data_IF_498867893729
#
_entry.id   IF_498867893729
#
_cell.length_a   1.000
_cell.length_b   1.000
_cell.length_c   1.000
_cell.angle_alpha   90.00
_cell.angle_beta   90.00
_cell.angle_gamma   90.00
#
_symmetry.space_group_name_H-M   'P 1'
#
loop_
_entity.id
_entity.type
_entity.pdbx_description
1 polymer ?
#
# COMPACT_ATOMS: atom_id res chain seq x y z
N UNK A 1 -21.35 -48.55 -45.95
CA UNK A 1 -20.33 -48.80 -46.28
C UNK A 1 -19.06 -48.87 -45.73
N UNK A 2 -17.84 -49.73 -45.99
CA UNK A 2 -16.95 -49.61 -45.37
C UNK A 2 -15.99 -48.30 -46.07
N UNK A 3 -14.90 -47.83 -46.08
CA UNK A 3 -13.62 -49.00 -45.40
C UNK A 3 -12.69 -47.82 -44.56
N UNK A 4 -11.77 -48.55 -44.01
CA UNK A 4 -10.26 -48.03 -43.70
C UNK A 4 -10.18 -46.49 -42.72
N UNK A 5 -8.63 -46.15 -42.26
CA UNK A 5 -7.64 -47.21 -41.85
C UNK A 5 -6.49 -45.68 -41.05
N UNK A 6 -5.93 -45.61 -39.91
CA UNK A 6 -5.38 -47.32 -39.74
C UNK A 6 -4.99 -46.73 -37.68
N UNK A 7 -4.38 -47.14 -36.64
CA UNK A 7 -3.41 -48.47 -37.22
C UNK A 7 -2.11 -47.94 -36.06
N UNK A 8 -1.48 -48.86 -35.38
CA UNK A 8 -0.12 -48.59 -34.52
C UNK A 8 0.33 -47.83 -33.70
N UNK A 9 0.54 -47.77 -32.73
CA UNK A 9 1.29 -49.25 -31.82
C UNK A 9 0.93 -49.39 -30.55
N UNK A 10 0.96 -50.60 -29.84
CA UNK A 10 1.31 -50.62 -28.10
C UNK A 10 2.83 -50.30 -27.43
N UNK A 11 2.95 -50.25 -26.20
CA UNK A 11 2.02 -50.67 -25.21
C UNK A 11 2.15 -50.20 -23.70
N UNK A 12 1.49 -50.24 -22.38
CA UNK A 12 0.54 -50.86 -22.20
C UNK A 12 0.20 -51.03 -21.10
N UNK A 13 -1.03 -51.60 -20.40
CA UNK A 13 -1.61 -51.42 -18.93
C UNK A 13 -0.82 -50.38 -18.25
N UNK A 14 -2.19 -50.38 -16.85
CA UNK A 14 -3.36 -50.93 -16.75
C UNK A 14 -4.02 -49.89 -16.04
N UNK A 15 -5.49 -49.40 -16.30
CA UNK A 15 -7.18 -49.43 -15.50
C UNK A 15 -6.24 -48.84 -13.93
N UNK A 16 -7.31 -47.51 -13.80
CA UNK A 16 -7.68 -47.12 -13.04
C UNK A 16 -9.17 -47.29 -11.87
N UNK A 17 -8.79 -46.91 -10.98
CA UNK A 17 -10.20 -46.41 -9.89
C UNK A 17 -9.49 -45.21 -9.39
N UNK A 18 -10.75 -44.47 -8.66
CA UNK A 18 -10.47 -43.16 -8.46
C UNK A 18 -10.66 -42.73 -7.03
N UNK A 19 -9.92 -41.68 -6.77
CA UNK A 19 -10.37 -40.64 -5.68
C UNK A 19 -9.51 -39.95 -6.21
N UNK A 20 -10.41 -38.17 -5.98
CA UNK A 20 -9.78 -37.01 -6.38
C UNK A 20 -9.93 -36.02 -5.79
N UNK A 21 -8.38 -36.02 -5.08
CA UNK A 21 -8.22 -34.80 -4.06
C UNK A 21 -6.71 -34.46 -5.20
N UNK A 22 -7.01 -33.83 -5.78
CA UNK A 22 -5.97 -32.90 -6.67
C UNK A 22 -5.15 -31.60 -5.82
N UNK A 23 -4.07 -31.30 -5.63
CA UNK A 23 -3.70 -30.05 -4.70
C UNK A 23 -3.96 -28.85 -6.04
N UNK A 24 -4.78 -27.83 -5.70
CA UNK A 24 -5.33 -27.06 -5.79
C UNK A 24 -4.18 -25.80 -6.51
N UNK A 25 -4.32 -25.26 -7.29
CA UNK A 25 -3.46 -24.84 -7.91
C UNK A 25 -3.15 -23.53 -6.27
N UNK A 26 -1.69 -23.43 -5.77
CA UNK A 26 -1.29 -22.60 -4.60
C UNK A 26 -1.76 -21.16 -5.18
N UNK A 27 -2.18 -20.40 -4.17
CA UNK A 27 -1.73 -19.26 -4.43
C UNK A 27 -0.49 -18.68 -4.93
N UNK A 28 -0.32 -17.81 -5.87
CA UNK A 28 0.96 -17.03 -6.42
C UNK A 28 1.33 -15.89 -5.49
N UNK A 29 1.72 -16.31 -4.33
CA UNK A 29 2.75 -15.19 -3.68
C UNK A 29 3.63 -15.05 -4.55
N UNK A 30 3.15 -13.88 -5.43
CA UNK A 30 4.27 -12.98 -6.00
C UNK A 30 4.87 -11.83 -4.99
N UNK A 31 5.56 -13.17 -4.17
CA UNK A 31 6.41 -12.18 -3.41
C UNK A 31 7.84 -11.05 -4.11
N UNK A 32 7.58 -9.95 -3.69
CA UNK A 32 8.80 -8.46 -4.36
C UNK A 32 9.37 -9.39 -4.40
N UNK A 33 10.86 -8.97 -5.31
CA UNK A 33 12.28 -8.99 -4.87
C UNK A 33 12.55 -8.26 -4.02
N UNK A 34 13.72 -8.76 -2.96
CA UNK A 34 14.18 -7.91 -1.91
C UNK A 34 14.93 -7.00 -2.33
N UNK A 35 14.51 -5.77 -2.90
CA UNK A 35 14.84 -4.40 -2.87
C UNK A 35 15.11 -3.64 -1.40
N UNK A 36 16.25 -3.02 -1.49
CA UNK A 36 16.50 -2.21 -0.71
C UNK A 36 15.87 -1.26 -0.31
N UNK A 37 15.13 -0.52 -0.55
CA UNK A 37 14.46 0.63 -0.06
C UNK A 37 13.31 -0.11 0.56
N UNK A 38 12.10 0.81 1.07
CA UNK A 38 10.73 1.13 2.54
C UNK A 38 10.21 0.03 1.14
N UNK A 39 9.62 -1.12 2.00
CA UNK A 39 7.87 -1.63 1.50
C UNK A 39 7.12 -1.10 1.75
N UNK A 40 6.05 -0.26 1.49
CA UNK A 40 5.15 1.16 2.30
C UNK A 40 3.88 0.42 2.56
N UNK A 41 3.84 -1.04 2.02
CA UNK A 41 2.63 -2.21 2.67
C UNK A 41 3.20 -2.91 4.07
N UNK A 42 4.40 -3.13 4.34
CA UNK A 42 4.96 -3.42 5.62
C UNK A 42 5.04 -2.24 6.88
N UNK A 43 4.84 -1.49 6.44
CA UNK A 43 5.17 0.02 7.28
C UNK A 43 3.91 0.14 8.27
N UNK A 44 2.51 -0.59 8.33
CA UNK A 44 1.37 -0.52 9.16
C UNK A 44 0.96 -1.88 8.92
N UNK A 45 1.83 -2.79 10.09
CA UNK A 45 1.58 -4.30 10.08
C UNK A 45 0.48 -4.44 10.82
N UNK A 46 -0.58 -5.81 11.47
CA UNK A 46 -1.71 -5.87 11.62
C UNK A 46 -2.18 -4.95 12.71
N UNK A 47 -1.08 -4.97 13.71
CA UNK A 47 -1.67 -4.27 15.48
C UNK A 47 -1.93 -2.42 14.74
N UNK A 48 -0.44 -1.97 13.96
CA UNK A 48 -0.61 -1.00 13.55
C UNK A 48 -2.46 -0.25 12.93
N UNK A 49 -2.24 -1.46 11.42
CA UNK A 49 -4.18 -1.03 11.02
C UNK A 49 -4.84 -0.79 11.69
N UNK A 50 -5.23 -2.19 12.98
CA UNK A 50 -5.94 -2.13 13.42
C UNK A 50 -6.05 -1.35 15.04
N UNK A 51 -5.22 -0.41 14.95
CA UNK A 51 -4.86 0.98 16.36
C UNK A 51 -5.48 2.02 15.08
N UNK A 52 -5.26 2.09 14.35
CA UNK A 52 -5.52 3.13 13.05
C UNK A 52 -7.09 3.44 12.43
N UNK A 53 -7.88 2.06 13.06
CA UNK A 53 -9.35 1.64 12.64
C UNK A 53 -9.17 1.39 11.49
N UNK A 54 -8.07 0.66 10.42
CA UNK A 54 -7.72 -0.11 9.72
C UNK A 54 -8.04 -1.48 9.67
N UNK A 55 -9.18 -2.00 9.15
CA UNK A 55 -9.68 -3.57 9.00
C UNK A 55 -9.84 -4.26 7.73
N UNK A 56 -8.94 -3.65 7.09
CA UNK A 56 -8.78 -3.90 5.50
C UNK A 56 -7.09 -4.58 5.38
N UNK A 57 -7.11 -5.58 4.54
CA UNK A 57 -5.67 -5.51 3.79
C UNK A 57 -5.58 -4.43 3.06
N UNK A 58 -3.69 -4.30 2.70
CA UNK A 58 -3.11 -3.07 2.02
C UNK A 58 -3.12 -3.96 0.82
N UNK A 59 -3.24 -2.89 -0.28
CA UNK A 59 -3.20 -3.29 -2.03
C UNK A 59 -2.11 -2.88 -2.48
N UNK A 60 -0.45 -3.15 -2.85
CA UNK A 60 0.31 -2.88 -3.36
C UNK A 60 -0.01 -1.86 -4.75
N UNK A 61 0.59 -0.70 -4.77
CA UNK A 61 0.31 -0.15 -6.12
C UNK A 61 1.87 0.97 -6.47
N UNK A 62 1.50 1.16 -7.64
CA UNK A 62 2.98 2.43 -8.30
C UNK A 62 1.70 3.82 -8.17
N UNK A 63 2.47 4.61 -7.72
CA UNK A 63 1.96 6.14 -8.01
C UNK A 63 2.65 7.05 -8.95
N UNK A 64 2.91 7.22 -10.38
CA UNK A 64 4.14 8.20 -10.78
C UNK A 64 5.92 7.50 -10.82
N UNK A 65 5.55 6.31 -10.76
CA UNK A 65 6.98 5.20 -10.67
C UNK A 65 7.49 5.29 -9.23
N UNK A 66 7.10 6.22 -8.37
CA UNK A 66 6.79 5.48 -6.45
C UNK A 66 6.15 4.59 -5.88
N UNK A 67 6.62 3.52 -5.48
CA UNK A 67 6.02 2.11 -4.55
C UNK A 67 4.61 2.85 -3.95
N UNK A 68 3.95 2.74 -3.60
CA UNK A 68 2.90 2.91 -2.69
C UNK A 68 2.14 1.46 -2.14
N UNK A 69 1.34 1.48 -0.98
CA UNK A 69 0.28 0.97 -0.57
C UNK A 69 -1.12 1.76 -0.04
N UNK A 70 -2.43 0.94 -0.77
CA UNK A 70 -3.62 1.58 -0.22
C UNK A 70 -4.47 0.75 0.31
N UNK A 71 -5.40 1.70 1.62
CA UNK A 71 -6.11 0.97 2.48
C UNK A 71 -7.66 1.56 2.42
N UNK A 72 -8.35 1.23 1.47
CA UNK A 72 -9.25 2.05 1.31
C UNK A 72 -10.70 1.00 2.24
N UNK A 73 -10.34 2.02 3.93
CA UNK A 73 -11.99 1.71 4.31
C UNK A 73 -13.24 2.18 4.53
N UNK A 74 -14.43 1.00 3.65
CA UNK A 74 -15.37 1.02 3.33
C UNK A 74 -16.39 2.16 4.60
N UNK A 75 -17.19 2.77 3.20
CA UNK A 75 -17.50 4.12 4.18
C UNK A 75 -17.46 5.38 4.77
N UNK A 76 -15.81 5.10 4.95
CA UNK A 76 -14.98 5.44 6.40
C UNK A 76 -13.89 6.77 5.91
N UNK A 77 -12.82 6.36 5.59
CA UNK A 77 -11.48 6.71 4.59
C UNK A 77 -10.45 6.08 3.86
N UNK A 78 -10.00 6.61 2.68
CA UNK A 78 -9.17 6.09 2.56
C UNK A 78 -7.31 6.39 2.92
N UNK A 79 -6.40 5.71 3.03
CA UNK A 79 -5.50 5.94 3.37
C UNK A 79 -4.66 5.19 2.67
N UNK A 80 -2.92 6.12 1.62
CA UNK A 80 -1.97 6.11 1.16
C UNK A 80 -0.75 5.75 1.44
N UNK A 81 0.18 5.27 1.82
CA UNK A 81 1.36 5.72 1.85
C UNK A 81 2.37 5.16 0.67
N UNK A 82 2.80 6.54 0.31
CA UNK A 82 3.72 6.45 -0.54
C UNK A 82 5.17 6.65 -0.28
N UNK A 83 6.30 5.81 -1.35
CA UNK A 83 7.51 6.04 -0.45
C UNK A 83 7.99 6.64 -1.81
N UNK A 84 8.46 7.58 -1.74
CA UNK A 84 9.19 8.57 -2.67
C UNK A 84 10.68 9.28 -2.04
N UNK A 85 11.46 8.09 -3.24
CA UNK A 85 12.88 7.76 -3.02
C UNK A 85 13.25 9.38 -3.85
N UNK A 86 13.12 9.96 -4.39
CA UNK A 86 13.39 11.27 -4.98
C UNK A 86 13.71 12.30 -4.38
N UNK A 87 12.30 12.69 -3.96
CA UNK A 87 12.00 14.06 -3.28
C UNK A 87 11.63 14.65 -1.43
N UNK A 88 12.94 14.61 -1.24
CA UNK A 88 13.45 14.74 0.43
C UNK A 88 12.06 16.04 0.71
N UNK A 89 12.14 16.25 2.04
CA UNK A 89 10.91 17.60 2.75
C UNK A 89 11.07 18.94 2.27
N UNK A 90 12.68 19.35 1.91
CA UNK A 90 12.45 20.31 1.16
C UNK A 90 12.31 20.40 -0.11
N UNK A 91 12.25 19.50 -0.71
CA UNK A 91 11.97 19.49 -1.93
C UNK A 91 10.15 19.89 -2.14
N UNK A 92 9.91 18.55 -1.06
CA UNK A 92 8.26 19.01 -1.20
C UNK A 92 7.78 20.43 -0.21
N UNK A 93 8.27 20.79 0.31
CA UNK A 93 8.19 21.82 1.05
C UNK A 93 7.89 23.31 -0.19
N UNK A 94 8.69 22.89 -1.15
CA UNK A 94 8.83 23.88 -2.03
C UNK A 94 7.13 23.78 -3.31
N UNK A 95 7.40 22.49 -3.76
CA UNK A 95 5.96 22.35 -4.14
C UNK A 95 4.86 22.22 -3.86
N UNK A 96 4.50 22.27 -1.98
CA UNK A 96 3.30 22.34 -1.54
C UNK A 96 3.13 23.40 -1.03
N UNK A 97 2.53 24.48 -1.67
CA UNK A 97 2.04 25.81 -1.05
C UNK A 97 1.58 25.71 0.22
N UNK A 98 0.67 24.65 0.96
CA UNK A 98 -0.06 24.24 2.10
C UNK A 98 0.50 23.09 2.84
N UNK A 99 1.82 23.13 2.87
CA UNK A 99 2.94 22.75 3.54
C UNK A 99 2.97 23.60 4.92
N UNK A 100 3.28 22.51 5.79
CA UNK A 100 3.53 23.68 7.30
C UNK A 100 4.50 22.47 8.08
N UNK A 101 5.54 23.09 8.22
CA UNK A 101 6.77 22.08 9.52
C UNK A 101 6.29 21.50 10.66
N UNK A 102 6.58 20.13 10.63
CA UNK A 102 5.94 19.86 11.92
C UNK A 102 6.75 18.52 12.19
N UNK A 103 6.57 17.78 13.40
CA UNK A 103 7.45 16.32 13.81
C UNK A 103 6.46 15.58 13.94
N UNK A 104 7.08 14.19 14.28
CA UNK A 104 6.02 12.79 13.98
C UNK A 104 7.18 11.77 14.97
N UNK A 105 6.92 11.40 15.81
CA UNK A 105 8.06 11.03 17.08
C UNK A 105 9.26 12.06 16.91
N UNK A 106 10.15 11.64 16.69
CA UNK A 106 11.72 12.26 16.73
C UNK A 106 11.82 12.92 15.21
N UNK A 107 10.97 12.49 14.60
CA UNK A 107 11.66 12.47 13.05
C UNK A 107 10.15 14.11 12.34
N UNK A 108 11.61 14.72 11.80
CA UNK A 108 11.19 16.27 10.96
C UNK A 108 10.10 15.17 9.83
N UNK A 109 8.71 16.05 9.69
CA UNK A 109 7.79 15.65 9.24
C UNK A 109 7.10 17.60 8.41
N UNK A 110 6.38 17.50 7.07
CA UNK A 110 5.47 18.35 6.48
C UNK A 110 4.20 18.05 6.76
N UNK A 111 3.30 18.76 7.59
CA UNK A 111 1.58 18.60 7.40
C UNK A 111 1.07 19.73 6.31
N UNK A 112 0.50 18.71 5.11
CA UNK A 112 -0.25 19.35 4.01
C UNK A 112 -1.64 19.19 3.98
N UNK A 113 -2.63 20.31 4.11
CA UNK A 113 -4.12 20.45 4.30
C UNK A 113 -4.46 21.78 4.25
N UNK A 114 -5.46 21.84 2.93
CA UNK A 114 -6.20 23.16 2.48
C UNK A 114 -7.31 23.48 3.91
N UNK A 115 -6.83 23.99 4.90
CA UNK A 115 -7.87 24.12 5.71
C UNK A 115 -8.88 25.14 5.23
N UNK A 116 -9.24 26.10 4.26
CA UNK A 116 -10.24 26.80 3.60
C UNK A 116 -10.86 26.15 2.60
N UNK A 117 -10.22 24.65 2.29
CA UNK A 117 -10.97 23.97 1.08
C UNK A 117 -11.82 22.61 2.25
N UNK A 118 -11.33 22.85 2.86
CA UNK A 118 -11.88 21.35 4.07
C UNK A 118 -12.76 20.51 3.30
N UNK A 119 -12.02 19.62 2.30
CA UNK A 119 -12.04 18.38 1.22
C UNK A 119 -12.02 17.20 1.93
N UNK A 120 -11.80 17.44 2.96
CA UNK A 120 -11.79 15.94 4.17
C UNK A 120 -10.22 15.37 3.99
N UNK A 121 -9.07 15.53 3.05
CA UNK A 121 -8.11 15.29 2.44
C UNK A 121 -6.97 15.93 4.01
N UNK A 122 -5.31 14.81 3.98
CA UNK A 122 -4.41 15.43 4.84
C UNK A 122 -3.95 14.30 4.18
N UNK A 123 -1.85 15.06 3.83
CA UNK A 123 -0.92 14.05 3.85
C UNK A 123 -0.29 14.69 5.18
N UNK A 124 0.60 13.92 5.58
CA UNK A 124 2.10 13.71 6.08
C UNK A 124 3.05 13.17 5.58
N UNK A 125 3.94 14.11 5.97
CA UNK A 125 4.98 13.64 4.52
C UNK A 125 6.15 13.31 5.39
N UNK A 126 6.90 12.67 5.74
CA UNK A 126 8.44 11.90 6.72
C UNK A 126 9.64 11.48 6.31
N UNK A 127 10.52 12.72 6.53
CA UNK A 127 11.60 12.83 6.09
C UNK A 127 12.55 11.32 6.09
N UNK A 128 12.98 10.93 5.23
CA UNK A 128 13.94 9.57 4.95
C UNK A 128 15.09 10.08 4.43
N UNK A 129 15.77 10.84 5.08
CA UNK A 129 16.60 11.70 4.78
C UNK A 129 17.04 12.76 4.01
N UNK A 130 18.13 13.40 3.22
CA UNK A 130 17.85 14.15 2.37
C UNK A 130 16.87 14.51 1.36
N UNK A 131 16.94 13.37 0.83
CA UNK A 131 16.28 12.75 -0.78
C UNK A 131 15.39 12.09 -0.72
N UNK A 132 14.74 11.26 -0.10
CA UNK A 132 13.74 10.73 0.37
C UNK A 132 12.71 11.30 1.17
N UNK A 133 10.84 10.81 1.31
CA UNK A 133 10.34 11.15 2.34
C UNK A 133 9.72 9.49 2.23
N UNK A 134 8.20 9.59 3.29
CA UNK A 134 7.50 8.34 3.31
C UNK A 134 6.03 10.25 3.06
N UNK A 135 5.18 9.70 2.32
CA UNK A 135 3.93 10.27 2.21
C UNK A 135 2.65 9.40 2.93
N UNK A 136 1.93 10.15 3.42
CA UNK A 136 0.84 9.58 3.93
C UNK A 136 -0.07 10.28 3.61
N UNK A 137 -0.55 9.93 2.83
CA UNK A 137 -2.22 10.41 2.37
C UNK A 137 -3.36 9.83 2.90
N UNK A 138 -3.96 10.65 3.35
CA UNK A 138 -5.51 10.29 4.31
C UNK A 138 -6.54 11.41 3.40
N UNK A 139 -8.22 10.09 3.04
CA UNK A 139 -9.05 10.98 2.45
C UNK A 139 -10.44 10.69 3.15
N UNK A 140 -11.01 11.24 3.85
CA UNK A 140 -12.52 10.98 4.53
C UNK A 140 -13.70 10.81 3.30
N UNK A 141 -14.13 9.57 3.20
CA UNK A 141 -15.20 9.14 1.79
C UNK A 141 -15.81 9.47 1.43
N UNK A 142 -16.75 11.16 2.65
CA UNK A 142 -17.42 11.84 2.64
C UNK A 142 -16.91 13.18 2.06
N UNK A 143 -15.46 13.95 1.83
CA UNK A 143 -14.71 14.71 1.37
C UNK A 143 -14.91 15.69 2.14
N UNK A 144 -15.26 15.75 3.33
CA UNK A 144 -15.25 16.26 4.46
C UNK A 144 -14.24 16.44 5.99
N UNK A 145 -14.34 17.12 6.40
CA UNK A 145 -13.56 17.40 7.96
C UNK A 145 -12.28 16.84 7.86
N UNK A 146 -11.27 17.78 7.05
CA UNK A 146 -9.70 17.67 6.71
C UNK A 146 -9.34 18.07 8.66
N UNK A 147 -9.68 18.25 9.66
CA UNK A 147 -9.04 17.78 10.65
C UNK A 147 -9.01 17.00 10.92
N UNK A 148 -10.28 16.37 10.72
CA UNK A 148 -10.01 14.36 11.34
C UNK A 148 -9.53 13.68 10.33
N UNK A 149 -9.09 14.22 8.96
CA UNK A 149 -8.23 13.43 8.42
C UNK A 149 -6.43 13.49 8.53
N UNK A 150 -6.62 15.06 9.24
CA UNK A 150 -4.75 15.03 9.69
C UNK A 150 -5.02 14.31 10.81
N UNK A 151 -5.82 14.09 11.64
CA UNK A 151 -5.72 13.45 13.13
C UNK A 151 -5.33 11.73 12.57
N UNK A 152 -6.18 11.54 11.40
CA UNK A 152 -5.82 10.12 11.21
C UNK A 152 -4.22 10.61 10.44
N UNK A 153 -3.84 11.08 9.75
CA UNK A 153 -2.51 11.23 9.19
C UNK A 153 -1.38 11.04 9.97
N UNK A 154 -1.77 12.13 11.20
CA UNK A 154 -0.91 12.16 12.24
C UNK A 154 -0.68 10.57 13.07
N UNK A 155 -1.95 10.14 13.15
CA UNK A 155 -2.21 8.91 13.99
C UNK A 155 -1.11 7.82 13.07
N UNK A 156 -1.35 7.56 11.78
CA UNK A 156 -0.73 6.46 10.58
C UNK A 156 0.42 6.62 10.52
N UNK A 157 0.90 8.05 10.65
CA UNK A 157 2.39 8.59 10.34
C UNK A 157 3.23 8.27 11.75
N UNK A 158 2.50 8.40 12.90
CA UNK A 158 3.00 8.05 14.34
C UNK A 158 3.50 6.45 14.92
N UNK A 159 2.65 5.51 13.74
CA UNK A 159 2.68 4.39 13.29
C UNK A 159 3.71 4.00 12.18
N UNK A 160 4.09 4.28 11.29
CA UNK A 160 5.29 4.30 10.39
C UNK A 160 6.50 4.50 10.74
N UNK A 161 6.39 5.63 11.37
CA UNK A 161 7.86 6.31 11.97
C UNK A 161 8.49 5.29 12.81
N UNK A 162 8.49 4.81 13.35
CA UNK A 162 9.27 3.54 14.04
C UNK A 162 10.23 2.34 12.91
N UNK A 163 9.72 2.43 12.08
CA UNK A 163 10.10 1.62 11.06
C UNK A 163 10.49 2.21 9.82
N UNK A 164 10.84 3.12 9.78
CA UNK A 164 11.74 4.12 8.90
C UNK A 164 13.34 4.30 9.12
N UNK A 165 13.80 4.00 8.06
CA UNK A 165 15.57 4.41 8.67
C UNK A 165 15.72 5.81 8.34
#
# INVERSE_FOLDING_TARGET
MTVSACGQGAAGQAKIPAAADGPGPAPSSSAPAPDRGVDPCALLGPQDRSTAGINVLGVAKEINGARACDWTVPATFGVTITVDERNGLTDLEVARKTATKTKVGGRDALKVADKKAADGTCAVLLGMGEKASVQIDVSNTNFTDTPLACERAVQVAGLAEPKLP
#
